data_IF_929167006659
#
_entry.id   IF_929167006659
#
_cell.length_a   1.000
_cell.length_b   1.000
_cell.length_c   1.000
_cell.angle_alpha   90.00
_cell.angle_beta   90.00
_cell.angle_gamma   90.00
#
_symmetry.space_group_name_H-M   'P 1'
#
loop_
_entity.id
_entity.type
_entity.pdbx_description
1 polymer ?
#
# COMPACT_ATOMS: atom_id res chain seq x y z
N UNK A 1 -16.20 -3.11 50.79
CA UNK A 1 -15.29 -2.58 49.74
C UNK A 1 -14.07 -2.31 49.75
N UNK A 2 -12.93 -3.33 49.50
CA UNK A 2 -11.63 -3.15 49.54
C UNK A 2 -11.07 -2.33 48.56
N UNK A 3 -9.78 -1.09 49.25
CA UNK A 3 -9.63 -0.70 48.16
C UNK A 3 -8.61 -1.85 47.36
N UNK A 4 -8.71 -2.13 45.91
CA UNK A 4 -7.46 -2.39 45.47
C UNK A 4 -6.12 -1.22 45.42
N UNK A 5 -5.54 -1.63 46.18
CA UNK A 5 -4.30 -0.38 46.31
C UNK A 5 -3.26 -1.25 45.21
N UNK A 6 -2.73 -0.06 44.46
CA UNK A 6 -1.24 0.19 44.36
C UNK A 6 0.44 -0.53 44.56
N UNK A 7 -0.40 -2.30 45.27
CA UNK A 7 0.94 -2.96 44.87
C UNK A 7 0.66 -4.32 43.72
N UNK A 8 -0.16 -4.43 42.76
CA UNK A 8 0.07 -5.58 42.09
C UNK A 8 0.91 -5.40 41.32
N UNK A 9 0.99 -4.18 40.46
CA UNK A 9 2.11 -4.26 39.10
C UNK A 9 3.73 -4.17 39.43
N UNK A 10 3.83 -5.38 38.68
CA UNK A 10 5.04 -5.96 39.44
C UNK A 10 5.85 -5.99 37.54
N UNK A 11 7.22 -4.68 37.42
CA UNK A 11 7.90 -4.53 36.51
C UNK A 11 9.05 -5.95 36.53
N UNK A 12 9.60 -6.77 35.54
CA UNK A 12 10.91 -7.01 35.51
C UNK A 12 11.51 -7.41 34.45
N UNK A 13 12.76 -7.33 33.86
CA UNK A 13 13.32 -7.82 32.94
C UNK A 13 12.75 -8.65 31.95
N UNK A 14 12.96 -8.94 30.29
CA UNK A 14 12.17 -9.79 29.70
C UNK A 14 12.87 -11.26 30.36
N UNK A 15 14.32 -11.33 30.53
CA UNK A 15 15.43 -12.41 30.40
C UNK A 15 15.54 -13.03 32.28
N UNK A 16 14.63 -12.34 33.04
CA UNK A 16 15.05 -12.38 34.38
C UNK A 16 14.33 -13.75 34.71
N UNK A 17 14.57 -15.06 34.77
CA UNK A 17 13.67 -16.30 35.26
C UNK A 17 12.48 -16.00 35.24
N UNK A 18 11.94 -16.99 34.79
CA UNK A 18 10.36 -17.69 35.16
C UNK A 18 10.14 -17.69 36.27
N UNK A 19 10.29 -17.52 37.65
CA UNK A 19 10.23 -17.76 38.84
C UNK A 19 9.56 -16.82 39.61
N UNK A 20 8.92 -16.21 39.58
CA UNK A 20 8.11 -15.49 40.38
C UNK A 20 6.42 -16.01 40.68
N UNK A 21 6.00 -15.96 41.38
CA UNK A 21 4.51 -16.11 42.20
C UNK A 21 3.19 -16.03 40.25
N UNK A 22 2.24 -16.60 40.45
CA UNK A 22 1.20 -16.12 39.41
C UNK A 22 0.64 -15.19 39.99
N UNK A 23 0.70 -14.16 39.00
CA UNK A 23 0.25 -12.81 39.39
C UNK A 23 -0.74 -12.90 38.34
N UNK A 24 -1.86 -12.92 39.15
CA UNK A 24 -3.21 -12.76 38.31
C UNK A 24 -3.52 -11.39 37.44
N UNK A 25 -3.31 -11.21 35.95
CA UNK A 25 -3.37 -10.39 35.28
C UNK A 25 -2.52 -10.37 34.09
N UNK A 26 -3.11 -9.59 32.98
CA UNK A 26 -2.53 -9.39 31.60
C UNK A 26 -0.98 -8.89 31.92
N UNK A 27 0.05 -9.18 30.71
CA UNK A 27 1.22 -9.05 30.66
C UNK A 27 1.63 -8.07 29.80
N UNK A 28 1.91 -6.38 29.97
CA UNK A 28 2.71 -5.50 28.62
C UNK A 28 4.19 -5.25 28.64
N UNK A 29 4.50 -5.46 27.75
CA UNK A 29 5.66 -5.23 27.42
C UNK A 29 6.27 -3.96 26.45
N UNK A 30 7.06 -3.04 27.72
CA UNK A 30 7.73 -1.57 27.87
C UNK A 30 8.95 -1.43 27.56
N UNK A 31 9.41 -1.00 26.74
CA UNK A 31 11.29 -0.96 26.68
C UNK A 31 11.50 0.48 26.52
N UNK A 32 12.80 0.17 27.78
CA UNK A 32 12.95 1.28 28.69
C UNK A 32 14.52 1.54 28.59
N UNK A 33 15.21 2.38 28.29
CA UNK A 33 16.42 3.04 27.94
C UNK A 33 17.01 1.71 27.62
N UNK A 34 16.46 0.80 26.32
CA UNK A 34 17.09 -0.21 25.52
C UNK A 34 16.64 -1.65 25.65
N UNK A 35 16.22 -1.49 26.91
CA UNK A 35 16.07 -2.99 28.16
C UNK A 35 14.49 -2.85 27.59
N UNK A 36 13.81 -4.34 27.00
CA UNK A 36 12.62 -4.91 27.48
C UNK A 36 12.20 -5.16 28.64
N UNK A 37 11.16 -4.75 29.07
CA UNK A 37 11.03 -5.21 30.60
C UNK A 37 9.46 -5.24 30.45
N UNK A 38 8.59 -6.20 31.26
CA UNK A 38 7.65 -6.84 31.23
C UNK A 38 7.00 -6.38 32.54
N UNK A 39 5.57 -5.66 32.35
CA UNK A 39 4.73 -5.34 33.79
C UNK A 39 3.51 -6.58 33.43
N UNK A 40 3.46 -7.03 34.63
CA UNK A 40 3.04 -8.08 35.11
C UNK A 40 1.55 -7.60 35.80
N UNK A 41 0.10 -8.11 35.77
CA UNK A 41 -0.79 -7.78 36.66
C UNK A 41 -1.55 -6.67 36.08
N UNK A 42 -1.30 -6.55 34.66
CA UNK A 42 -2.73 -5.33 34.10
C UNK A 42 -3.66 -5.41 34.62
N UNK A 43 -4.39 -4.65 34.88
CA UNK A 43 -5.61 -4.71 34.66
C UNK A 43 -6.35 -3.67 34.10
N UNK A 44 -8.44 -3.84 33.88
CA UNK A 44 -9.10 -2.78 33.01
C UNK A 44 -8.84 -1.89 34.23
N UNK A 45 -8.20 -1.54 34.95
CA UNK A 45 -8.32 -0.02 35.57
C UNK A 45 -6.74 0.85 35.70
N UNK A 46 -5.92 -0.42 35.54
CA UNK A 46 -4.34 0.27 35.68
C UNK A 46 -3.73 1.60 34.28
N UNK A 47 -3.85 2.69 34.62
CA UNK A 47 -3.54 3.80 33.81
C UNK A 47 -1.83 3.75 33.60
N UNK A 48 -1.66 4.48 33.05
CA UNK A 48 0.05 4.71 32.27
C UNK A 48 0.34 5.31 33.38
N UNK A 49 -0.02 5.76 34.25
CA UNK A 49 0.82 6.67 35.46
C UNK A 49 1.21 5.59 36.71
N UNK A 50 0.28 4.56 36.34
CA UNK A 50 0.47 3.21 37.71
C UNK A 50 1.42 2.56 36.82
N UNK A 51 1.71 2.38 35.36
CA UNK A 51 2.86 1.38 34.63
C UNK A 51 3.85 2.40 35.14
N UNK A 52 4.01 3.78 34.98
CA UNK A 52 5.14 4.20 34.86
C UNK A 52 6.26 4.57 36.47
N UNK A 53 4.83 4.41 37.44
CA UNK A 53 5.24 4.23 38.81
C UNK A 53 5.95 3.05 39.20
N UNK A 54 5.63 1.67 38.38
CA UNK A 54 5.80 0.14 38.82
C UNK A 54 6.92 0.15 38.24
N UNK A 55 7.57 0.80 37.01
CA UNK A 55 8.50 0.65 35.79
C UNK A 55 9.87 1.38 36.69
N UNK A 56 9.66 2.39 37.51
CA UNK A 56 10.48 3.50 38.36
C UNK A 56 10.36 2.68 39.42
N UNK A 57 9.63 2.17 40.26
CA UNK A 57 10.09 1.32 41.30
C UNK A 57 10.72 -0.13 40.85
N UNK A 58 10.77 -0.51 39.70
CA UNK A 58 11.30 -1.81 39.83
C UNK A 58 12.94 -0.93 39.88
N UNK A 59 13.36 -0.52 38.61
CA UNK A 59 14.43 0.97 38.50
C UNK A 59 15.16 1.00 39.94
N UNK A 60 14.33 1.76 41.16
CA UNK A 60 14.81 1.95 41.79
C UNK A 60 15.37 0.99 43.04
N UNK A 61 14.93 -0.46 42.88
CA UNK A 61 15.38 -2.05 43.54
C UNK A 61 16.62 -2.40 42.57
N UNK A 62 17.21 -1.70 41.62
CA UNK A 62 18.67 -2.29 41.12
C UNK A 62 19.52 -1.27 41.41
N UNK A 63 21.06 -1.71 41.97
CA UNK A 63 21.87 -1.03 42.60
C UNK A 63 22.46 0.60 41.45
N UNK A 64 22.57 1.46 42.38
CA UNK A 64 22.84 2.40 41.96
C UNK A 64 23.83 2.87 41.10
N UNK A 65 24.33 1.96 40.03
CA UNK A 65 25.55 2.17 39.19
C UNK A 65 24.87 1.46 37.70
N UNK A 66 24.12 0.79 38.21
CA UNK A 66 22.98 0.56 36.87
C UNK A 66 21.84 1.89 36.21
N UNK A 67 21.68 3.00 37.50
CA UNK A 67 20.47 3.40 37.90
C UNK A 67 20.79 4.41 36.61
N UNK A 68 20.04 4.70 35.69
CA UNK A 68 19.32 5.32 34.11
C UNK A 68 18.63 6.57 34.43
N UNK A 69 17.38 6.00 35.06
CA UNK A 69 16.05 6.60 35.24
C UNK A 69 15.42 7.19 36.87
N UNK A 70 16.83 8.35 36.68
CA UNK A 70 16.06 9.46 37.67
C UNK A 70 15.27 10.76 37.90
N UNK A 71 14.20 10.93 38.12
CA UNK A 71 13.28 11.58 37.89
C UNK A 71 11.60 11.19 38.81
N UNK A 72 10.60 12.45 39.14
CA UNK A 72 9.66 11.53 39.92
C UNK A 72 8.46 10.68 38.25
N UNK A 73 7.59 10.19 38.27
CA UNK A 73 7.03 9.53 37.61
C UNK A 73 5.86 10.77 36.79
N UNK A 74 5.91 12.05 37.32
CA UNK A 74 5.64 12.95 36.53
C UNK A 74 6.44 13.37 34.99
N UNK A 75 7.50 13.10 35.26
CA UNK A 75 8.77 13.75 34.47
C UNK A 75 8.61 12.12 33.30
N UNK A 76 8.01 11.51 33.41
CA UNK A 76 8.29 10.23 32.15
C UNK A 76 6.75 10.07 31.62
N UNK A 77 6.60 9.49 30.33
CA UNK A 77 5.73 9.58 29.84
C UNK A 77 5.71 8.12 28.95
N UNK A 78 4.72 7.40 28.78
CA UNK A 78 4.67 6.35 27.77
C UNK A 78 4.42 6.61 26.28
N UNK A 79 5.25 6.00 25.73
CA UNK A 79 4.67 5.95 24.16
C UNK A 79 4.52 4.93 23.51
N UNK A 80 2.85 4.99 22.54
CA UNK A 80 3.21 3.83 21.41
C UNK A 80 3.65 4.36 20.35
N UNK A 81 4.44 3.02 20.35
CA UNK A 81 5.05 3.24 18.92
C UNK A 81 4.46 2.38 17.57
N UNK A 82 3.97 2.24 16.27
CA UNK A 82 3.62 1.73 15.22
C UNK A 82 3.57 1.95 13.91
N UNK A 83 4.32 1.49 13.06
CA UNK A 83 4.69 1.78 11.67
C UNK A 83 5.12 3.27 11.31
N UNK A 84 5.92 3.41 12.23
CA UNK A 84 6.52 4.88 12.53
C UNK A 84 5.64 6.21 12.63
N UNK A 85 4.55 5.45 13.11
CA UNK A 85 3.80 6.85 14.39
C UNK A 85 4.11 6.69 15.45
N UNK A 86 4.46 7.54 16.42
CA UNK A 86 4.97 7.57 17.67
C UNK A 86 3.91 8.88 18.37
N UNK A 87 3.57 8.04 19.47
CA UNK A 87 2.26 9.18 20.17
C UNK A 87 2.74 8.83 21.86
N UNK A 88 3.13 10.11 22.44
CA UNK A 88 2.39 10.07 24.21
C UNK A 88 1.56 9.80 24.52
N UNK A 89 0.89 8.94 25.53
CA UNK A 89 0.08 8.67 26.40
C UNK A 89 -0.25 9.83 27.56
N UNK A 90 -1.64 9.97 27.35
CA UNK A 90 -1.77 10.72 28.81
C UNK A 90 -1.41 9.66 29.84
N UNK A 91 -1.48 10.28 30.89
CA UNK A 91 -1.19 10.12 32.13
C UNK A 91 -2.52 8.84 32.64
N UNK A 92 -3.46 9.08 32.81
CA UNK A 92 -4.79 9.09 33.07
C UNK A 92 -5.43 7.47 31.76
N UNK A 93 -4.62 7.69 30.82
CA UNK A 93 -4.83 6.35 29.53
C UNK A 93 -4.88 4.89 30.39
N UNK A 94 -6.17 3.97 30.47
CA UNK A 94 -6.51 2.79 30.64
C UNK A 94 -5.53 2.26 29.66
N UNK A 95 -4.38 1.85 30.34
CA UNK A 95 -3.87 1.37 28.92
C UNK A 95 -3.61 -0.39 28.76
N UNK A 96 -4.66 -1.26 29.37
CA UNK A 96 -5.22 -2.46 28.87
C UNK A 96 -6.41 -2.43 27.95
N UNK A 97 -6.90 -1.15 28.09
CA UNK A 97 -8.23 -0.57 27.40
C UNK A 97 -7.82 -0.42 26.14
N UNK A 98 -6.52 0.62 25.72
CA UNK A 98 -5.41 0.74 24.34
C UNK A 98 -5.25 -0.13 23.54
N UNK A 99 -4.73 -1.25 24.69
CA UNK A 99 -3.86 -2.20 24.00
C UNK A 99 -5.24 -3.42 23.35
N UNK A 100 -6.35 -3.29 23.96
CA UNK A 100 -7.51 -3.99 23.49
C UNK A 100 -7.90 -3.30 22.12
N UNK A 101 -8.04 -1.87 22.26
CA UNK A 101 -8.41 -1.12 21.01
C UNK A 101 -7.45 -1.50 19.54
N UNK A 102 -6.39 -1.91 19.82
CA UNK A 102 -5.64 -2.58 18.48
C UNK A 102 -5.89 -3.89 18.17
N UNK A 103 -6.94 -4.51 18.39
CA UNK A 103 -7.06 -5.62 18.08
C UNK A 103 -5.97 -6.25 17.53
N UNK A 104 -5.68 -6.80 15.97
CA UNK A 104 -5.39 -7.92 15.62
C UNK A 104 -3.57 -6.96 15.17
N UNK A 105 -3.37 -5.81 15.69
CA UNK A 105 -2.16 -5.24 15.26
C UNK A 105 -1.31 -4.96 16.94
N UNK A 106 -2.05 -6.09 18.13
CA UNK A 106 -1.38 -5.72 19.25
C UNK A 106 -0.22 -6.82 18.97
N UNK A 107 0.51 -7.53 18.69
CA UNK A 107 2.21 -7.73 18.81
C UNK A 107 2.62 -7.01 17.67
N UNK A 108 2.57 -5.97 16.76
CA UNK A 108 3.41 -4.85 16.33
C UNK A 108 3.73 -3.34 17.26
N UNK A 109 2.87 -3.10 18.02
CA UNK A 109 2.85 -1.83 18.77
C UNK A 109 3.84 -2.26 20.01
N UNK A 110 4.66 -1.21 20.41
CA UNK A 110 5.94 -1.06 21.36
C UNK A 110 5.27 0.29 21.99
N UNK A 111 5.29 -0.20 23.67
CA UNK A 111 5.19 1.02 24.26
C UNK A 111 7.11 1.07 24.68
N UNK A 112 6.97 2.11 24.42
CA UNK A 112 8.36 3.00 24.80
C UNK A 112 8.53 3.78 26.46
N UNK A 113 8.86 3.76 27.54
CA UNK A 113 8.89 4.61 28.43
C UNK A 113 10.07 6.30 28.55
N UNK A 114 9.81 7.07 28.04
CA UNK A 114 10.41 8.30 27.89
C UNK A 114 10.42 9.25 28.84
N UNK A 115 11.61 10.14 28.42
CA UNK A 115 11.23 10.93 29.63
C UNK A 115 10.39 12.55 28.76
N UNK A 116 9.40 13.18 29.59
CA UNK A 116 8.95 14.04 28.60
C UNK A 116 9.94 14.88 28.17
N UNK A 117 10.85 15.72 28.91
CA UNK A 117 11.53 16.64 27.90
C UNK A 117 11.71 16.12 26.49
N UNK A 118 12.12 15.37 26.83
CA UNK A 118 12.66 14.26 25.74
C UNK A 118 11.78 14.34 24.36
N UNK A 119 10.51 13.74 24.50
CA UNK A 119 9.41 13.71 23.55
C UNK A 119 8.82 14.75 23.35
N UNK A 120 8.79 16.02 24.05
CA UNK A 120 8.43 17.28 23.77
C UNK A 120 9.19 18.03 22.43
N UNK A 121 8.80 18.48 21.42
CA UNK A 121 9.65 18.76 20.44
C UNK A 121 10.19 20.16 21.27
N UNK A 122 11.60 20.14 21.43
CA UNK A 122 12.87 21.55 22.17
C UNK A 122 12.70 22.13 20.73
N UNK A 123 12.03 23.41 21.18
CA UNK A 123 12.02 24.46 20.16
C UNK A 123 13.89 24.70 19.92
N UNK A 124 14.29 24.47 18.62
CA UNK A 124 15.88 24.30 18.33
C UNK A 124 16.19 25.49 18.90
N UNK A 125 17.13 25.63 20.07
CA UNK A 125 17.82 26.53 20.33
C UNK A 125 19.55 27.16 19.64
N UNK A 126 18.85 27.76 18.78
CA UNK A 126 20.09 28.38 17.61
C UNK A 126 20.87 28.85 18.85
N UNK A 127 22.12 29.21 19.03
CA UNK A 127 22.91 29.92 20.32
C UNK A 127 22.54 31.46 20.15
N UNK A 128 22.52 31.90 20.85
CA UNK A 128 22.55 33.75 21.32
C UNK A 128 22.30 33.61 23.31
N UNK A 129 23.72 34.63 23.02
CA UNK A 129 24.05 34.90 24.44
C UNK A 129 22.70 35.91 24.62
N UNK A 130 21.56 35.77 25.59
CA UNK A 130 21.19 37.01 26.01
C UNK A 130 21.44 36.81 28.01
N UNK A 131 22.28 37.49 28.73
CA UNK A 131 22.30 37.78 30.15
C UNK A 131 20.78 38.11 30.58
N UNK A 132 20.43 37.20 31.86
CA UNK A 132 20.04 37.93 32.87
C UNK A 132 18.11 37.65 32.48
N UNK A 133 17.43 36.71 32.60
CA UNK A 133 15.99 36.86 33.31
C UNK A 133 15.97 35.78 34.16
N UNK A 134 15.82 36.01 35.60
CA UNK A 134 15.31 34.80 36.41
C UNK A 134 13.80 34.22 35.91
N UNK A 135 13.86 32.81 36.06
CA UNK A 135 12.54 32.49 35.65
C UNK A 135 11.98 32.48 36.85
N UNK A 136 10.65 33.26 37.59
CA UNK A 136 10.16 33.42 38.37
C UNK A 136 9.20 31.99 37.83
N UNK A 137 9.47 31.13 39.45
CA UNK A 137 8.64 30.43 40.29
C UNK A 137 7.17 30.55 40.26
N UNK A 138 6.41 30.09 39.64
CA UNK A 138 4.94 29.91 39.91
C UNK A 138 4.78 29.36 40.66
N UNK A 139 4.37 29.98 42.04
CA UNK A 139 3.92 29.88 43.00
C UNK A 139 2.43 30.28 43.01
N UNK A 140 1.29 29.30 43.58
CA UNK A 140 0.58 29.55 43.71
C UNK A 140 0.10 30.69 44.38
N UNK A 141 -0.77 31.61 44.26
CA UNK A 141 -1.19 33.16 45.22
C UNK A 141 -1.93 33.81 44.61
N UNK A 142 -3.25 33.19 45.01
CA UNK A 142 -4.59 33.95 45.29
C UNK A 142 -5.35 34.78 43.52
N UNK A 143 -5.76 34.71 43.30
CA UNK A 143 -7.16 35.85 42.26
C UNK A 143 -7.10 36.86 43.16
N UNK A 144 -6.37 37.85 42.64
CA UNK A 144 -6.79 39.56 42.74
C UNK A 144 -7.02 39.69 41.60
N UNK A 145 -8.61 40.11 41.68
CA UNK A 145 -9.49 40.54 40.86
C UNK A 145 -8.77 42.01 39.93
N UNK A 146 -7.89 41.62 39.07
CA UNK A 146 -8.43 42.83 37.87
C UNK A 146 -9.58 43.49 37.55
N UNK A 147 -9.12 45.29 37.80
CA UNK A 147 -10.30 45.82 37.42
C UNK A 147 -11.17 45.20 36.00
N UNK A 148 -12.31 45.04 36.04
CA UNK A 148 -12.94 44.61 34.70
C UNK A 148 -12.55 45.07 33.28
N UNK A 149 -12.37 46.33 33.67
CA UNK A 149 -12.12 47.38 32.10
C UNK A 149 -10.64 47.22 31.64
N UNK A 150 -9.37 46.69 32.63
CA UNK A 150 -8.46 46.50 32.54
C UNK A 150 -8.55 44.60 32.05
N UNK A 151 -9.21 43.66 32.35
CA UNK A 151 -9.25 42.44 31.78
C UNK A 151 -10.35 42.69 30.37
N UNK A 152 -11.35 43.51 30.45
CA UNK A 152 -11.97 43.83 28.94
C UNK A 152 -10.78 43.99 27.64
N UNK A 153 -10.14 44.96 28.49
CA UNK A 153 -9.13 45.82 27.27
C UNK A 153 -7.51 44.66 26.76
N UNK A 154 -7.20 43.80 28.22
CA UNK A 154 -6.64 42.86 27.76
C UNK A 154 -7.12 41.81 27.05
N UNK A 155 -8.52 41.18 27.41
CA UNK A 155 -8.81 40.25 27.08
C UNK A 155 -9.43 40.53 24.74
N UNK A 156 -9.85 41.86 24.78
CA UNK A 156 -9.93 42.67 23.42
C UNK A 156 -8.39 42.41 22.78
N UNK A 157 -7.36 42.86 23.52
CA UNK A 157 -6.26 42.49 22.72
C UNK A 157 -5.44 41.47 22.78
N UNK A 158 -6.06 40.53 23.56
CA UNK A 158 -5.56 39.06 23.07
C UNK A 158 -6.41 38.28 21.91
N UNK A 159 -7.91 39.27 21.73
CA UNK A 159 -8.76 38.50 20.90
C UNK A 159 -7.78 38.99 19.54
N UNK A 160 -7.62 40.20 18.89
CA UNK A 160 -7.13 41.42 18.07
C UNK A 160 -5.83 40.28 18.03
N UNK A 161 -5.22 39.83 18.91
CA UNK A 161 -3.78 39.29 18.97
C UNK A 161 -4.26 38.07 18.56
N UNK A 162 -4.69 36.94 18.45
CA UNK A 162 -5.46 35.72 18.03
C UNK A 162 -5.68 36.07 16.66
N UNK A 163 -6.50 37.19 16.25
CA UNK A 163 -7.10 37.57 14.87
C UNK A 163 -5.42 37.63 14.21
N UNK A 164 -4.79 38.80 14.44
CA UNK A 164 -3.47 38.90 13.72
C UNK A 164 -2.84 37.55 13.35
N UNK A 165 -2.58 36.88 14.62
CA UNK A 165 -1.74 35.29 14.30
C UNK A 165 -2.80 34.60 13.21
N UNK A 166 -3.96 34.59 13.21
CA UNK A 166 -4.97 33.39 12.67
C UNK A 166 -4.87 34.10 11.04
N UNK A 167 -4.80 35.76 10.75
CA UNK A 167 -4.65 36.04 9.77
C UNK A 167 -3.26 36.04 9.12
N UNK A 168 -2.35 36.13 9.93
CA UNK A 168 -0.92 35.54 9.40
C UNK A 168 -0.52 34.57 8.86
N UNK A 169 -1.51 33.19 9.77
CA UNK A 169 -0.97 32.36 9.23
C UNK A 169 -2.20 31.56 8.31
N UNK A 170 -3.19 32.57 8.09
CA UNK A 170 -3.38 32.19 6.75
C UNK A 170 -3.15 33.09 5.53
N UNK A 171 -1.73 33.55 5.58
CA UNK A 171 -1.63 34.63 4.87
C UNK A 171 -0.04 34.49 4.76
N UNK A 172 0.10 32.60 5.33
CA UNK A 172 1.84 32.06 5.05
C UNK A 172 1.71 31.59 3.35
N UNK A 173 2.86 31.39 3.06
CA UNK A 173 2.78 31.26 1.57
C UNK A 173 2.58 29.25 1.31
N UNK A 174 2.52 28.74 2.91
CA UNK A 174 1.76 26.96 2.69
C UNK A 174 0.64 26.82 3.36
N UNK A 175 -0.17 28.10 3.78
CA UNK A 175 -1.54 27.77 4.19
C UNK A 175 -2.62 27.41 3.13
N UNK A 176 -1.91 28.06 1.85
CA UNK A 176 -3.06 27.78 0.63
C UNK A 176 -2.52 26.77 0.29
N UNK A 177 -1.37 25.70 0.45
CA UNK A 177 -0.99 24.20 0.23
C UNK A 177 -1.42 22.89 0.77
N UNK A 178 -1.37 23.59 2.10
CA UNK A 178 -2.65 22.99 3.20
C UNK A 178 -3.91 22.88 2.95
N UNK A 179 -4.16 24.10 2.83
CA UNK A 179 -5.65 24.01 2.12
C UNK A 179 -6.21 22.81 0.61
N UNK A 180 -5.26 23.09 0.01
CA UNK A 180 -5.35 22.33 -1.77
C UNK A 180 -5.19 20.80 -1.31
N UNK A 181 -4.35 20.21 -0.13
CA UNK A 181 -3.82 19.08 0.22
C UNK A 181 -5.49 18.91 0.56
N UNK A 182 -5.48 19.27 1.66
CA UNK A 182 -7.13 19.01 2.69
C UNK A 182 -7.81 18.71 1.78
N UNK A 183 -8.74 19.77 0.46
CA UNK A 183 -9.75 19.79 -0.17
C UNK A 183 -9.03 18.54 -1.28
N UNK A 184 -8.38 18.34 -1.48
CA UNK A 184 -7.90 16.77 -2.45
C UNK A 184 -8.00 15.70 -1.70
N UNK A 185 -7.77 15.60 -0.11
CA UNK A 185 -7.64 14.57 0.67
C UNK A 185 -9.80 14.29 1.06
N UNK A 186 -9.97 15.65 1.24
CA UNK A 186 -11.07 15.28 0.73
C UNK A 186 -12.07 14.46 0.14
N UNK A 187 -11.84 15.45 -1.52
CA UNK A 187 -12.01 14.74 -2.64
C UNK A 187 -11.75 13.47 -3.03
N UNK A 188 -10.35 12.72 -2.54
CA UNK A 188 -10.08 11.75 -2.54
C UNK A 188 -11.08 10.74 -1.64
N UNK A 189 -11.68 11.07 -0.30
CA UNK A 189 -12.26 10.38 0.97
C UNK A 189 -13.42 10.28 0.15
N UNK A 190 -13.95 10.78 -0.07
CA UNK A 190 -15.67 10.86 -0.85
C UNK A 190 -15.25 10.11 -2.30
N UNK A 191 -14.27 10.00 -3.20
CA UNK A 191 -14.22 9.31 -4.43
C UNK A 191 -14.04 7.72 -3.44
N UNK A 192 -13.10 7.36 -2.36
CA UNK A 192 -13.06 6.16 -1.88
C UNK A 192 -14.54 5.68 -1.38
N UNK A 193 -15.01 6.72 -0.55
CA UNK A 193 -16.59 6.07 -0.14
C UNK A 193 -17.31 5.63 -0.86
N UNK A 194 -17.49 6.29 -2.64
CA UNK A 194 -18.37 6.46 -3.57
C UNK A 194 -17.74 4.64 -4.13
N UNK A 195 -16.76 4.51 -3.87
CA UNK A 195 -16.26 3.25 -4.94
C UNK A 195 -16.50 2.06 -3.53
N UNK A 196 -16.65 2.13 -2.44
CA UNK A 196 -16.88 1.29 -1.70
C UNK A 196 -18.52 0.76 -1.54
N UNK A 197 -19.26 1.79 -1.39
CA UNK A 197 -20.47 1.79 -1.70
C UNK A 197 -21.00 1.13 -2.99
N UNK A 198 -20.18 1.05 -4.27
CA UNK A 198 -20.27 0.49 -5.32
C UNK A 198 -19.70 -0.68 -5.56
N UNK A 199 -18.75 -1.14 -5.25
CA UNK A 199 -18.26 -2.87 -4.41
C UNK A 199 -19.50 -3.42 -3.98
N UNK A 200 -19.99 -2.61 -3.15
CA UNK A 200 -21.08 -3.23 -2.22
C UNK A 200 -22.11 -3.10 -2.70
N UNK A 201 -22.66 -2.59 -3.80
CA UNK A 201 -23.94 -2.91 -4.78
C UNK A 201 -23.17 -3.89 -5.71
N UNK A 202 -22.21 -4.07 -6.38
CA UNK A 202 -22.07 -5.46 -7.27
C UNK A 202 -21.79 -6.56 -6.33
N UNK A 203 -21.09 -6.41 -4.98
CA UNK A 203 -21.43 -8.01 -4.30
C UNK A 203 -22.92 -8.03 -4.23
N UNK A 204 -23.79 -7.36 -4.00
CA UNK A 204 -25.02 -8.11 -3.53
C UNK A 204 -25.99 -8.34 -5.26
N UNK A 205 -25.17 -7.72 -6.61
CA UNK A 205 -25.41 -8.13 -7.62
C UNK A 205 -25.08 -9.73 -7.44
N UNK A 206 -23.36 -9.17 -6.86
CA UNK A 206 -23.28 -10.89 -7.46
C UNK A 206 -23.79 -11.80 -6.48
N UNK A 207 -24.41 -11.77 -5.22
CA UNK A 207 -25.05 -12.49 -4.59
C UNK A 207 -26.33 -12.77 -5.41
N UNK A 208 -27.45 -11.92 -5.76
CA UNK A 208 -28.59 -12.33 -6.72
C UNK A 208 -28.03 -13.15 -7.83
N UNK A 209 -27.23 -12.86 -8.39
CA UNK A 209 -26.91 -13.69 -9.86
C UNK A 209 -26.44 -15.30 -9.44
N UNK A 210 -25.96 -15.70 -8.07
CA UNK A 210 -25.54 -16.87 -7.19
C UNK A 210 -26.65 -17.19 -6.96
N UNK A 211 -27.60 -16.90 -6.65
CA UNK A 211 -29.07 -17.36 -6.09
C UNK A 211 -29.63 -17.50 -7.21
N UNK A 212 -29.90 -16.77 -8.61
CA UNK A 212 -30.55 -17.10 -9.74
C UNK A 212 -29.71 -18.46 -10.26
N UNK A 213 -28.61 -18.35 -10.46
CA UNK A 213 -27.89 -19.57 -10.88
C UNK A 213 -28.06 -20.92 -9.77
N UNK A 214 -28.59 -20.77 -8.78
CA UNK A 214 -28.60 -22.11 -8.09
C UNK A 214 -29.51 -22.41 -8.08
N UNK A 215 -30.73 -21.26 -7.63
CA UNK A 215 -32.32 -21.77 -8.25
C UNK A 215 -32.27 -22.10 -9.13
N UNK A 216 -32.29 -21.78 -10.63
CA UNK A 216 -31.70 -22.79 -11.61
C UNK A 216 -31.47 -24.25 -11.74
N UNK A 217 -30.49 -24.41 -10.82
CA UNK A 217 -29.74 -25.46 -10.80
C UNK A 217 -29.84 -26.62 -9.85
N UNK A 218 -31.12 -25.57 -8.88
CA UNK A 218 -32.06 -26.30 -7.65
C UNK A 218 -33.51 -26.65 -8.76
N UNK A 219 -33.56 -25.90 -9.20
CA UNK A 219 -35.08 -26.05 -10.54
C UNK A 219 -34.72 -27.31 -11.10
N UNK A 220 -33.48 -27.61 -11.64
CA UNK A 220 -33.09 -29.19 -12.31
C UNK A 220 -32.91 -30.22 -11.16
N UNK A 221 -32.40 -29.94 -10.68
CA UNK A 221 -31.94 -30.60 -9.00
C UNK A 221 -33.53 -30.95 -8.32
N UNK A 222 -34.30 -30.21 -8.32
CA UNK A 222 -35.55 -30.23 -8.12
C UNK A 222 -36.68 -31.36 -8.68
N UNK A 223 -36.23 -31.30 -9.78
CA UNK A 223 -36.65 -32.60 -10.99
C UNK A 223 -35.85 -33.97 -10.92
N UNK A 224 -34.74 -33.77 -10.76
CA UNK A 224 -33.86 -35.05 -9.66
C UNK A 224 -34.12 -35.50 -8.32
N UNK A 225 -35.09 -34.49 -6.94
CA UNK A 225 -35.05 -35.17 -6.11
C UNK A 225 -36.46 -36.15 -6.06
N UNK A 226 -37.18 -36.01 -6.64
CA UNK A 226 -38.72 -36.35 -6.89
C UNK A 226 -38.32 -37.88 -7.77
N UNK A 227 -37.20 -38.09 -8.15
CA UNK A 227 -37.09 -39.85 -8.68
C UNK A 227 -36.24 -40.49 -6.84
N UNK A 228 -36.56 -40.00 -6.38
CA UNK A 228 -36.17 -40.99 -4.88
C UNK A 228 -37.06 -42.54 -4.98
N UNK A 229 -38.09 -42.26 -5.67
CA UNK A 229 -39.05 -43.66 -5.76
C UNK A 229 -39.36 -43.97 -7.62
N UNK A 230 -38.69 -42.65 -8.38
CA UNK A 230 -39.10 -42.61 -9.70
C UNK A 230 -37.30 -42.81 -10.46
N UNK A 231 -36.60 -43.25 -9.77
CA UNK A 231 -34.98 -42.99 -10.30
C UNK A 231 -34.68 -44.07 -11.42
N UNK A 232 -35.74 -44.63 -12.16
CA UNK A 232 -35.29 -45.66 -13.11
C UNK A 232 -35.88 -44.94 -14.42
N UNK A 233 -37.35 -44.09 -14.20
CA UNK A 233 -37.73 -42.97 -14.80
C UNK A 233 -37.53 -41.73 -15.00
N UNK A 234 -36.30 -41.17 -14.48
CA UNK A 234 -35.56 -40.39 -14.44
C UNK A 234 -34.55 -40.53 -15.14
N UNK A 235 -33.73 -41.48 -15.18
CA UNK A 235 -32.65 -41.62 -15.62
C UNK A 235 -33.21 -42.19 -17.10
N UNK A 236 -34.41 -43.04 -17.49
CA UNK A 236 -34.86 -42.68 -18.68
C UNK A 236 -35.67 -41.73 -19.38
N UNK A 237 -35.92 -40.71 -18.71
CA UNK A 237 -36.53 -39.51 -19.36
C UNK A 237 -35.27 -38.98 -19.90
N UNK A 238 -34.36 -38.57 -18.89
CA UNK A 238 -32.91 -37.98 -19.06
C UNK A 238 -32.06 -38.81 -19.80
N UNK A 239 -31.86 -39.84 -20.36
CA UNK A 239 -31.46 -40.41 -21.52
C UNK A 239 -32.50 -40.14 -23.23
N UNK A 240 -33.61 -40.18 -22.84
CA UNK A 240 -34.56 -39.70 -23.80
C UNK A 240 -34.16 -38.34 -24.44
N UNK A 241 -34.21 -37.70 -23.61
CA UNK A 241 -33.97 -35.89 -23.49
C UNK A 241 -32.33 -36.24 -24.13
N UNK A 242 -31.73 -36.77 -23.70
CA UNK A 242 -30.22 -36.57 -24.47
C UNK A 242 -30.38 -37.11 -26.09
N UNK A 243 -31.31 -38.45 -26.01
CA UNK A 243 -31.48 -38.85 -27.44
C UNK A 243 -32.17 -37.25 -28.53
N UNK A 244 -32.83 -37.08 -27.82
CA UNK A 244 -33.73 -35.94 -28.56
C UNK A 244 -32.64 -35.08 -28.67
N UNK A 245 -32.25 -34.08 -27.95
CA UNK A 245 -31.15 -33.35 -27.74
C UNK A 245 -29.89 -33.86 -28.72
N UNK A 246 -29.51 -34.54 -29.35
CA UNK A 246 -28.37 -35.41 -29.81
C UNK A 246 -29.25 -35.36 -31.13
N UNK A 247 -30.59 -35.61 -31.22
CA UNK A 247 -30.72 -35.62 -33.07
C UNK A 247 -31.03 -33.89 -33.75
N UNK A 248 -31.51 -32.76 -32.35
CA UNK A 248 -31.25 -31.92 -33.06
C UNK A 248 -29.71 -31.23 -33.32
N UNK A 249 -28.65 -31.77 -31.81
CA UNK A 249 -27.62 -31.25 -32.63
C UNK A 249 -27.20 -31.83 -33.87
N UNK A 250 -27.10 -33.28 -34.54
CA UNK A 250 -27.23 -33.86 -35.89
C UNK A 250 -27.90 -33.22 -36.29
N UNK A 251 -28.91 -32.12 -36.37
CA UNK A 251 -29.87 -31.42 -37.38
C UNK A 251 -29.02 -30.38 -37.57
N UNK A 252 -28.44 -29.50 -36.45
CA UNK A 252 -27.54 -28.79 -36.42
C UNK A 252 -25.90 -28.78 -37.01
N UNK A 253 -25.67 -29.66 -37.06
CA UNK A 253 -24.57 -30.31 -37.78
C UNK A 253 -24.50 -30.18 -39.19
N UNK A 254 -25.80 -31.39 -39.51
CA UNK A 254 -26.32 -31.33 -41.02
C UNK A 254 -26.29 -29.51 -41.65
N UNK A 255 -27.10 -29.02 -40.51
CA UNK A 255 -27.42 -27.29 -41.63
C UNK A 255 -25.64 -26.88 -41.45
N UNK A 256 -25.11 -26.68 -40.66
CA UNK A 256 -23.50 -26.04 -41.00
C UNK A 256 -22.79 -26.99 -41.70
N UNK A 257 -23.08 -28.22 -42.16
CA UNK A 257 -22.06 -28.81 -43.06
C UNK A 257 -22.88 -28.32 -44.52
N UNK A 258 -24.12 -28.13 -44.18
CA UNK A 258 -25.11 -27.82 -45.88
C UNK A 258 -24.38 -26.30 -46.07
N UNK A 259 -24.05 -25.28 -44.69
CA UNK A 259 -24.04 -23.67 -45.08
C UNK A 259 -22.44 -23.86 -45.55
N UNK A 260 -21.50 -24.67 -45.20
CA UNK A 260 -20.03 -24.92 -45.66
C UNK A 260 -20.14 -25.30 -46.68
N UNK A 261 -21.08 -26.29 -47.26
CA UNK A 261 -20.64 -26.61 -48.75
C UNK A 261 -21.16 -25.45 -49.49
N UNK A 262 -21.84 -24.62 -49.19
CA UNK A 262 -22.42 -23.62 -49.69
C UNK A 262 -21.60 -22.75 -50.05
N UNK A 263 -20.78 -22.29 -49.10
CA UNK A 263 -19.93 -21.48 -48.64
C UNK A 263 -18.90 -21.59 -49.25
N UNK A 264 -18.40 -23.04 -49.83
CA UNK A 264 -16.85 -23.15 -50.56
C UNK A 264 -17.01 -23.28 -52.29
N UNK A 265 -19.14 -23.47 -52.14
CA UNK A 265 -19.57 -23.20 -53.74
C UNK A 265 -19.53 -21.85 -53.91
N UNK A 266 -19.77 -20.94 -53.03
CA UNK A 266 -20.27 -19.94 -53.81
C UNK A 266 -18.68 -19.04 -53.78
N UNK A 267 -17.92 -19.39 -53.13
CA UNK A 267 -16.31 -19.30 -53.05
C UNK A 267 -15.49 -20.17 -54.33
N UNK A 268 -15.98 -21.06 -54.81
CA UNK A 268 -15.63 -21.39 -55.95
C UNK A 268 -16.35 -20.47 -57.17
N UNK A 269 -17.32 -20.28 -57.47
CA UNK A 269 -18.22 -19.47 -58.01
C UNK A 269 -17.63 -18.16 -58.37
N UNK A 270 -16.92 -17.28 -57.10
CA UNK A 270 -16.17 -15.91 -57.14
C UNK A 270 -15.12 -16.21 -57.92
N UNK A 271 -14.28 -16.92 -57.29
CA UNK A 271 -12.70 -17.38 -58.11
C UNK A 271 -12.93 -17.94 -59.47
N UNK A 272 -13.87 -18.32 -60.06
CA UNK A 272 -14.14 -18.67 -61.35
C UNK A 272 -14.64 -17.15 -61.92
N UNK A 273 -15.45 -16.56 -61.52
CA UNK A 273 -15.96 -15.24 -62.20
C UNK A 273 -14.93 -14.11 -62.13
N UNK A 274 -14.21 -14.00 -61.04
CA UNK A 274 -12.79 -13.58 -61.01
C UNK A 274 -11.87 -13.65 -61.87
N UNK A 275 -11.67 -15.13 -62.02
CA UNK A 275 -10.53 -15.58 -63.07
C UNK A 275 -11.10 -15.51 -64.72
N UNK A 276 -12.68 -15.27 -65.15
CA UNK A 276 -13.38 -14.62 -65.98
C UNK A 276 -12.82 -13.48 -66.08
N UNK A 277 -13.42 -12.41 -65.40
CA UNK A 277 -12.99 -11.27 -65.32
C UNK A 277 -11.73 -10.80 -65.75
N UNK A 278 -11.13 -11.49 -65.10
CA UNK A 278 -9.57 -11.57 -65.19
C UNK A 278 -9.12 -12.10 -66.63
N UNK A 279 -9.59 -12.72 -67.15
CA UNK A 279 -9.28 -13.22 -68.88
C UNK A 279 -9.22 -11.57 -69.84
N UNK A 280 -8.37 -11.37 -70.38
CA UNK A 280 -8.34 -10.34 -71.02
C UNK A 280 -9.46 -10.43 -72.41
N UNK A 281 -10.57 -9.51 -72.88
CA UNK A 281 -11.25 -9.88 -74.09
C UNK A 281 -10.11 -9.11 -75.45
N UNK A 282 -9.29 -10.56 -75.15
CA UNK A 282 -8.69 -10.14 -76.52
C UNK A 282 -8.73 -11.75 -77.51
N UNK A 283 -9.06 -10.97 -78.64
CA UNK A 283 -9.42 -11.77 -80.10
C UNK A 283 -10.98 -12.71 -79.64
N UNK A 284 -11.96 -12.28 -80.93
CA UNK A 284 -12.39 -11.92 -81.87
C UNK A 284 -13.50 -11.45 -82.22
N UNK A 285 -13.56 -10.35 -83.17
CA UNK A 285 -14.83 -10.03 -83.80
C UNK A 285 -16.07 -10.69 -84.30
N UNK A 286 -16.78 -10.26 -84.68
CA UNK A 286 -17.94 -10.35 -85.44
C UNK A 286 -19.18 -11.74 -85.10
N UNK A 287 -19.82 -11.50 -84.20
CA UNK A 287 -21.51 -12.00 -85.08
C UNK A 287 -22.23 -10.77 -84.29
N UNK A 288 -22.99 -10.16 -85.55
CA UNK A 288 -24.44 -8.91 -85.16
C UNK A 288 -25.23 -10.57 -84.71
N UNK A 289 -25.79 -9.62 -83.48
CA UNK A 289 -27.53 -10.53 -83.25
C UNK A 289 -28.19 -10.25 -82.71
N UNK A 290 -28.52 -8.63 -82.50
CA UNK A 290 -29.81 -8.58 -81.85
C UNK A 290 -30.93 -9.37 -80.85
N UNK A 291 -30.82 -9.29 -79.69
CA UNK A 291 -31.68 -9.84 -78.89
C UNK A 291 -31.92 -8.82 -77.17
N UNK A 292 -33.12 -8.37 -77.36
CA UNK A 292 -34.06 -7.79 -76.66
C UNK A 292 -34.05 -7.95 -74.95
N UNK A 293 -33.78 -6.70 -73.90
CA UNK A 293 -34.33 -6.60 -73.33
C UNK A 293 -33.37 -6.46 -71.59
N UNK A 294 -33.33 -5.63 -71.02
CA UNK A 294 -32.93 -5.19 -69.95
C UNK A 294 -32.52 -3.92 -69.63
N UNK A 295 -33.98 -2.88 -69.02
CA UNK A 295 -33.22 -1.80 -68.21
C UNK A 295 -31.65 -0.89 -68.94
N UNK A 296 -32.27 0.75 -69.35
CA UNK A 296 -31.57 2.12 -69.41
C UNK A 296 -31.27 2.07 -68.31
N UNK A 297 -30.21 1.82 -67.38
CA UNK A 297 -29.55 2.55 -66.54
C UNK A 297 -28.80 3.70 -67.02
N UNK A 298 -29.21 4.92 -66.36
CA UNK A 298 -29.06 6.00 -66.59
C UNK A 298 -27.50 6.22 -66.15
N UNK A 299 -26.59 7.06 -66.56
CA UNK A 299 -25.19 7.07 -66.08
C UNK A 299 -25.23 8.20 -65.37
N UNK A 300 -25.03 7.97 -64.07
CA UNK A 300 -24.27 8.48 -63.18
C UNK A 300 -22.88 8.60 -62.47
N UNK A 301 -21.89 8.96 -63.61
CA UNK A 301 -20.00 8.86 -63.31
C UNK A 301 -20.00 10.19 -62.07
N UNK A 302 -21.01 10.78 -61.17
CA UNK A 302 -20.62 12.01 -60.47
C UNK A 302 -20.21 11.02 -59.41
N UNK A 303 -20.91 9.51 -58.74
CA UNK A 303 -20.77 8.92 -57.57
C UNK A 303 -19.23 8.06 -57.67
N UNK A 304 -18.95 7.68 -59.13
CA UNK A 304 -17.32 6.81 -59.03
C UNK A 304 -15.96 7.77 -58.58
N UNK A 305 -16.16 8.72 -59.27
CA UNK A 305 -14.91 9.94 -58.97
C UNK A 305 -15.35 10.49 -57.06
N UNK A 306 -16.24 10.00 -56.66
CA UNK A 306 -16.52 10.28 -54.68
C UNK A 306 -15.49 9.46 -54.01
N UNK A 307 -16.01 8.22 -54.65
CA UNK A 307 -15.53 6.76 -54.20
C UNK A 307 -14.20 6.56 -54.22
N UNK A 308 -13.59 7.00 -55.40
CA UNK A 308 -12.57 7.17 -55.96
C UNK A 308 -11.11 7.87 -55.07
N UNK A 309 -11.67 9.07 -54.58
CA UNK A 309 -11.00 10.28 -53.70
C UNK A 309 -11.29 9.73 -52.23
N UNK A 310 -12.28 9.08 -51.51
CA UNK A 310 -12.81 8.71 -50.50
C UNK A 310 -11.62 7.52 -50.23
N UNK A 311 -11.67 6.29 -51.30
CA UNK A 311 -11.04 5.70 -50.97
C UNK A 311 -9.16 5.61 -51.15
N UNK A 312 -8.81 6.29 -51.72
CA UNK A 312 -7.39 7.06 -51.96
C UNK A 312 -7.25 8.03 -50.25
N UNK A 313 -8.13 8.65 -49.85
CA UNK A 313 -7.93 9.41 -48.44
C UNK A 313 -8.08 8.17 -47.63
N UNK A 314 -8.84 7.28 -47.78
CA UNK A 314 -8.45 5.84 -46.47
C UNK A 314 -7.38 5.46 -46.46
N UNK A 315 -6.80 5.27 -47.77
CA UNK A 315 -5.52 4.68 -47.75
C UNK A 315 -4.57 5.29 -47.15
N UNK A 316 -4.53 6.90 -47.79
CA UNK A 316 -3.05 7.84 -47.13
C UNK A 316 -3.36 7.95 -45.60
N UNK A 317 -4.91 7.96 -45.12
CA UNK A 317 -4.95 7.70 -43.51
C UNK A 317 -4.26 6.31 -42.91
N UNK A 318 -4.48 5.36 -43.75
CA UNK A 318 -3.86 4.19 -43.14
C UNK A 318 -2.58 3.66 -43.34
N UNK A 319 -1.97 4.37 -44.52
CA UNK A 319 -0.16 4.72 -44.19
C UNK A 319 0.09 5.04 -42.98
N UNK A 320 -0.37 6.54 -43.21
CA UNK A 320 0.01 7.68 -42.01
C UNK A 320 -0.32 7.12 -40.22
N UNK A 321 -1.16 6.04 -40.27
CA UNK A 321 -1.05 5.69 -39.17
C UNK A 321 -0.64 4.29 -38.93
N UNK A 322 0.26 3.83 -39.78
CA UNK A 322 1.11 2.78 -40.06
C UNK A 322 2.06 3.02 -39.63
N UNK A 323 2.56 4.47 -40.25
CA UNK A 323 4.15 4.99 -39.82
C UNK A 323 3.89 5.56 -38.79
N UNK A 324 3.15 6.01 -37.99
CA UNK A 324 2.85 6.95 -36.56
C UNK A 324 3.12 5.36 -35.83
N UNK A 325 2.57 4.42 -35.93
CA UNK A 325 2.26 2.79 -35.29
C UNK A 325 3.76 2.06 -35.16
N UNK A 326 4.73 2.59 -36.48
CA UNK A 326 5.86 1.91 -36.63
C UNK A 326 6.65 2.96 -35.62
N UNK A 327 6.51 4.11 -35.54
CA UNK A 327 7.59 5.24 -34.77
C UNK A 327 7.14 4.73 -33.68
N UNK A 328 5.84 4.96 -33.09
CA UNK A 328 5.38 4.84 -31.55
C UNK A 328 5.87 3.28 -31.35
N UNK A 329 5.82 2.25 -31.98
CA UNK A 329 6.89 1.24 -31.29
C UNK A 329 8.16 1.16 -31.24
N UNK A 330 8.90 1.96 -32.10
CA UNK A 330 10.40 2.36 -31.87
C UNK A 330 10.53 3.12 -30.81
N UNK A 331 9.85 4.04 -30.27
CA UNK A 331 9.71 4.70 -29.41
C UNK A 331 9.77 3.97 -27.96
N UNK A 332 8.23 3.04 -28.09
CA UNK A 332 8.28 2.13 -26.78
C UNK A 332 9.58 1.32 -26.74
N UNK A 333 10.07 0.38 -27.73
CA UNK A 333 11.19 -0.28 -27.76
C UNK A 333 12.51 0.35 -27.16
N UNK A 334 12.42 1.79 -27.55
CA UNK A 334 13.86 2.57 -26.47
C UNK A 334 13.66 3.06 -25.14
N UNK A 335 12.55 3.56 -25.18
CA UNK A 335 11.63 3.25 -23.44
C UNK A 335 11.97 2.05 -22.71
N UNK A 336 11.88 0.96 -23.26
CA UNK A 336 12.23 -0.77 -22.77
C UNK A 336 13.36 -1.01 -22.62
N UNK A 337 14.55 -0.77 -23.79
CA UNK A 337 15.60 -0.83 -23.49
C UNK A 337 16.33 0.14 -21.98
N UNK A 338 15.77 1.84 -22.14
CA UNK A 338 16.17 2.11 -21.03
C UNK A 338 15.75 1.57 -19.55
N UNK A 339 14.41 1.34 -19.31
CA UNK A 339 14.05 0.30 -18.42
C UNK A 339 14.66 -1.04 -18.00
N UNK A 340 15.30 -1.60 -19.13
CA UNK A 340 16.01 -2.67 -18.78
C UNK A 340 17.62 -2.28 -18.16
N UNK A 341 18.04 -0.82 -18.72
CA UNK A 341 19.49 -0.55 -18.35
C UNK A 341 19.03 -0.09 -16.68
N UNK A 342 17.98 0.87 -16.36
CA UNK A 342 17.60 1.29 -14.96
C UNK A 342 17.95 -0.16 -13.83
N UNK A 343 17.35 -1.20 -14.31
CA UNK A 343 16.52 -2.66 -13.66
C UNK A 343 18.09 -3.24 -13.51
N UNK A 344 19.12 -3.56 -14.22
CA UNK A 344 20.24 -3.99 -14.28
C UNK A 344 21.19 -3.15 -13.45
N UNK A 345 20.86 -1.44 -13.36
CA UNK A 345 21.39 -0.82 -12.74
C UNK A 345 21.27 -0.77 -11.20
N UNK A 346 19.89 -0.86 -10.75
CA UNK A 346 19.26 -1.25 -9.61
C UNK A 346 19.37 -2.65 -9.23
N UNK A 347 19.93 -3.69 -9.65
CA UNK A 347 20.15 -4.96 -9.40
C UNK A 347 21.43 -4.73 -9.11
N UNK A 348 22.68 -4.24 -9.69
CA UNK A 348 23.41 -3.98 -9.08
C UNK A 348 24.15 -3.26 -8.37
N UNK A 349 23.36 -2.61 -7.99
CA UNK A 349 23.28 -1.38 -6.45
C UNK A 349 22.58 -2.20 -5.44
N UNK A 350 21.85 -3.06 -5.82
CA UNK A 350 21.24 -3.55 -4.32
C UNK A 350 22.24 -4.37 -4.03
N UNK A 351 22.98 -5.73 -4.97
CA UNK A 351 23.98 -6.61 -4.74
C UNK A 351 25.15 -5.70 -3.87
N UNK A 352 25.78 -4.40 -4.50
CA UNK A 352 26.72 -3.90 -3.68
C UNK A 352 26.12 -3.77 -2.44
N UNK A 353 24.68 -2.68 -2.06
CA UNK A 353 24.50 -2.50 -0.77
C UNK A 353 24.51 -3.95 0.03
N UNK A 354 23.95 -5.35 0.16
CA UNK A 354 23.72 -6.65 0.25
C UNK A 354 25.19 -6.74 0.82
N UNK A 355 26.18 -6.61 -0.27
CA UNK A 355 27.71 -6.76 -0.19
C UNK A 355 28.20 -6.15 0.72
N UNK A 356 28.16 -4.85 1.41
CA UNK A 356 28.18 -3.90 2.15
C UNK A 356 27.48 -4.04 3.75
N UNK A 357 26.48 -4.80 3.79
CA UNK A 357 25.48 -5.22 4.87
C UNK A 357 26.04 -6.32 5.26
N UNK A 358 26.99 -7.62 4.35
CA UNK A 358 27.47 -8.80 4.86
C UNK A 358 28.82 -8.24 5.70
N UNK A 359 29.65 -6.84 4.53
CA UNK A 359 31.21 -6.81 5.32
C UNK A 359 30.73 -6.02 6.59
N UNK A 360 29.65 -5.34 7.09
CA UNK A 360 29.23 -4.83 8.18
C UNK A 360 28.70 -5.49 9.46
N UNK A 361 28.31 -6.36 9.00
CA UNK A 361 27.96 -7.26 9.55
C UNK A 361 29.44 -8.37 10.26
N UNK A 362 30.16 -8.73 9.48
CA UNK A 362 31.52 -9.21 9.66
C UNK A 362 32.17 -8.59 10.64
N UNK A 363 32.38 -6.48 10.14
CA UNK A 363 33.14 -6.22 11.52
C UNK A 363 32.76 -5.98 12.54
N UNK A 364 31.40 -6.25 12.81
CA UNK A 364 30.21 -5.98 13.73
C UNK A 364 30.29 -7.60 14.84
N UNK A 365 31.25 -8.81 14.32
CA UNK A 365 31.39 -9.85 14.43
C UNK A 365 32.79 -9.67 15.45
N UNK A 366 33.83 -9.08 14.72
CA UNK A 366 34.95 -8.74 15.56
C UNK A 366 34.97 -7.99 16.72
N UNK A 367 34.09 -6.59 16.31
CA UNK A 367 34.06 -6.30 17.85
C UNK A 367 33.69 -6.50 19.37
N UNK A 368 33.04 -7.63 18.95
CA UNK A 368 32.24 -8.10 20.19
C UNK A 368 33.23 -9.69 21.42
N UNK A 369 33.70 -9.30 20.72
CA UNK A 369 35.05 -10.12 21.65
C UNK A 369 35.69 -9.77 22.73
N UNK A 370 35.41 -9.45 23.64
CA UNK A 370 36.11 -8.91 24.73
C UNK A 370 37.51 -9.38 25.72
N UNK A 371 38.36 -9.14 25.28
CA UNK A 371 39.80 -8.90 25.76
C UNK A 371 39.28 -10.22 27.31
N UNK A 372 40.19 -11.06 27.66
CA UNK A 372 40.77 -11.27 28.70
C UNK A 372 42.46 -11.99 28.49
N UNK A 373 43.29 -11.41 29.78
CA UNK A 373 44.70 -11.73 29.46
C UNK A 373 45.03 -13.17 28.92
N UNK A 374 46.37 -13.02 28.12
CA UNK A 374 48.05 -13.01 28.52
C UNK A 374 48.73 -12.74 27.79
N UNK A 375 50.11 -11.90 27.72
CA UNK A 375 50.98 -12.01 27.44
C UNK A 375 52.17 -12.74 27.99
N UNK A 376 53.57 -13.15 27.43
CA UNK A 376 54.39 -12.16 26.65
C UNK A 376 54.98 -12.74 26.13
N UNK A 377 55.80 -12.75 25.01
CA UNK A 377 57.42 -12.47 24.36
C UNK A 377 57.92 -12.98 22.90
N UNK A 378 58.39 -12.84 22.48
CA UNK A 378 58.57 -12.28 21.05
C UNK A 378 59.63 -13.08 19.93
N UNK A 379 59.77 -12.59 18.23
CA UNK A 379 60.77 -13.29 17.89
C UNK A 379 60.59 -12.07 16.40
N UNK A 380 61.69 -11.53 15.71
CA UNK A 380 61.76 -10.64 15.01
C UNK A 380 61.54 -11.91 13.66
N UNK A 381 61.66 -11.66 12.67
CA UNK A 381 61.96 -10.47 11.27
C UNK A 381 61.70 -9.91 10.38
N UNK A 382 61.52 -8.90 9.88
CA UNK A 382 61.81 -8.37 8.33
C UNK A 382 61.52 -8.93 7.13
N UNK A 383 60.48 -8.30 6.54
CA UNK A 383 61.54 -7.10 5.14
C UNK A 383 60.24 -5.50 5.17
N UNK A 384 60.87 -4.64 4.37
CA UNK A 384 60.12 -3.73 4.63
C UNK A 384 59.44 -3.28 2.58
N UNK A 385 58.56 -2.73 2.23
CA UNK A 385 58.81 -1.31 1.74
C UNK A 385 57.56 -0.20 1.46
N UNK A 386 57.38 0.77 2.45
CA UNK A 386 56.78 1.81 1.90
C UNK A 386 56.67 2.42 0.42
N UNK A 387 56.21 3.24 -0.11
CA UNK A 387 55.75 4.68 0.19
C UNK A 387 54.57 4.89 0.03
N UNK A 388 54.49 6.58 0.64
CA UNK A 388 53.49 7.29 1.04
C UNK A 388 53.48 8.20 -0.59
N UNK A 389 52.52 8.67 -0.77
CA UNK A 389 52.10 10.46 -1.33
C UNK A 389 50.40 10.43 -1.42
N UNK A 390 50.50 11.70 -0.73
CA UNK A 390 49.71 12.85 -0.57
C UNK A 390 50.03 13.72 -1.72
N UNK A 391 48.36 13.80 -2.85
CA UNK A 391 48.98 14.76 -4.02
C UNK A 391 47.09 15.89 -3.47
N UNK A 392 47.49 17.44 -3.03
CA UNK A 392 46.87 18.12 -3.50
C UNK A 392 46.50 18.47 -4.94
N UNK A 393 45.07 18.57 -5.57
CA UNK A 393 44.79 19.93 -6.11
C UNK A 393 43.47 20.75 -5.53
N UNK A 394 44.14 21.54 -5.66
CA UNK A 394 42.91 22.39 -6.12
C UNK A 394 42.93 23.03 -7.31
N UNK A 395 41.25 23.57 -7.96
CA UNK A 395 41.14 24.24 -9.11
C UNK A 395 39.40 24.32 -8.70
N UNK A 396 39.06 25.88 -8.51
CA UNK A 396 37.84 26.47 -8.38
C UNK A 396 37.88 26.53 -9.91
N UNK A 397 36.55 26.53 -10.21
CA UNK A 397 35.97 27.83 -11.51
C UNK A 397 34.37 27.38 -11.01
N UNK A 398 33.45 27.91 -11.03
CA UNK A 398 31.79 27.63 -11.19
C UNK A 398 31.55 27.90 -12.53
N UNK A 399 30.53 28.02 -12.98
CA UNK A 399 29.57 28.70 -12.87
C UNK A 399 27.80 28.48 -12.76
N UNK A 400 27.04 29.43 -11.94
CA UNK A 400 25.86 30.33 -12.34
C UNK A 400 24.42 28.96 -12.11
N UNK A 401 23.69 28.68 -10.92
CA UNK A 401 22.48 28.95 -10.96
C UNK A 401 21.35 28.70 -12.54
N UNK A 402 20.71 27.29 -12.19
CA UNK A 402 20.03 27.05 -12.99
C UNK A 402 18.78 26.62 -12.05
N UNK A 403 17.55 27.30 -11.30
CA UNK A 403 16.51 26.73 -10.51
C UNK A 403 15.96 24.94 -11.42
N UNK A 404 15.76 24.25 -10.88
CA UNK A 404 15.21 22.89 -11.16
C UNK A 404 14.54 22.08 -9.94
N UNK A 405 13.08 23.02 -10.11
CA UNK A 405 12.07 22.14 -9.39
C UNK A 405 11.75 20.88 -9.27
N UNK A 406 12.10 19.88 -8.64
CA UNK A 406 11.40 18.63 -8.40
C UNK A 406 9.68 19.02 -8.26
N UNK A 407 8.82 18.23 -9.16
CA UNK A 407 7.65 18.21 -9.16
C UNK A 407 7.22 16.86 -9.74
N UNK A 408 7.42 16.31 -8.29
CA UNK A 408 6.70 14.98 -8.20
C UNK A 408 5.03 15.37 -8.60
N UNK A 409 4.73 15.47 -9.74
CA UNK A 409 3.28 15.09 -9.92
C UNK A 409 3.14 13.41 -10.07
N UNK A 410 2.46 13.24 -8.90
CA UNK A 410 2.18 11.31 -8.83
C UNK A 410 1.27 11.21 -10.11
N UNK A 411 1.20 9.78 -10.43
CA UNK A 411 -0.07 8.89 -10.19
C UNK A 411 0.48 7.48 -10.37
N UNK A 412 -0.40 6.57 -9.76
CA UNK A 412 -0.73 5.21 -10.27
C UNK A 412 0.51 3.98 -10.21
N UNK A 413 0.84 3.31 -9.02
CA UNK A 413 1.30 1.34 -9.74
C UNK A 413 -0.30 0.95 -8.37
N UNK A 414 -1.42 0.48 -8.86
CA UNK A 414 -2.16 -0.60 -8.46
C UNK A 414 -1.82 -1.81 -9.17
N UNK A 415 -1.41 -2.29 -8.09
CA UNK A 415 -1.75 -4.20 -8.07
C UNK A 415 -0.58 -4.82 -8.94
N UNK A 416 0.41 -5.77 -9.01
CA UNK A 416 -0.11 -7.01 -7.80
C UNK A 416 1.40 -7.41 -7.60
N UNK A 417 0.74 -8.54 -6.32
CA UNK A 417 1.35 -9.48 -5.77
C UNK A 417 1.15 -10.55 -6.43
N UNK A 418 1.22 -11.66 -6.97
CA UNK A 418 1.28 -12.73 -7.13
C UNK A 418 2.42 -13.25 -5.74
N UNK A 419 1.52 -14.47 -4.61
CA UNK A 419 1.79 -14.62 -3.86
C UNK A 419 0.88 -16.25 -3.77
N UNK A 420 1.20 -17.09 -4.57
CA UNK A 420 0.95 -18.52 -4.17
C UNK A 420 0.82 -18.93 -2.83
N UNK A 421 -0.10 -19.65 -1.83
CA UNK A 421 0.06 -19.68 -0.65
C UNK A 421 -0.91 -21.18 -0.71
N UNK A 422 -0.74 -22.36 -0.11
CA UNK A 422 -1.42 -23.88 -0.59
C UNK A 422 -2.09 -23.50 1.00
N UNK A 423 -3.69 -24.06 1.04
CA UNK A 423 -4.09 -24.70 1.81
C UNK A 423 -3.52 -25.25 3.26
N UNK A 424 -3.67 -25.22 4.00
CA UNK A 424 -3.83 -26.26 5.19
C UNK A 424 -4.88 -26.11 6.42
N UNK A 425 -5.53 -27.27 6.27
CA UNK A 425 -6.87 -27.11 7.04
C UNK A 425 -6.17 -27.13 8.47
N UNK A 426 -7.14 -26.71 9.63
CA UNK A 426 -7.61 -26.40 10.66
C UNK A 426 -8.41 -27.98 11.56
N UNK A 427 -8.36 -28.06 12.50
CA UNK A 427 -9.18 -29.46 13.19
C UNK A 427 -9.17 -28.61 14.28
N UNK A 428 -10.81 -28.40 14.80
CA UNK A 428 -11.37 -28.09 15.88
C UNK A 428 -10.94 -28.08 17.45
N UNK A 429 -11.55 -27.64 17.97
CA UNK A 429 -11.25 -27.81 19.33
C UNK A 429 -11.93 -28.46 20.49
N UNK A 430 -11.74 -29.30 20.62
CA UNK A 430 -12.54 -30.16 21.95
C UNK A 430 -13.21 -29.57 23.40
N UNK A 431 -13.95 -29.94 23.24
CA UNK A 431 -14.97 -29.61 24.74
C UNK A 431 -14.43 -30.40 25.42
N UNK A 432 -14.10 -29.91 27.03
CA UNK A 432 -14.30 -30.11 28.21
C UNK A 432 -14.86 -29.01 29.17
N UNK A 433 -15.79 -29.11 29.43
CA UNK A 433 -16.42 -29.17 30.93
C UNK A 433 -15.75 -29.83 31.95
N UNK A 434 -15.20 -29.84 33.09
CA UNK A 434 -15.19 -30.09 34.18
C UNK A 434 -14.02 -28.73 35.15
#
# INVERSE_FOLDING_TARGET
MAPFGKNFLKARQKNRTKDAEPVEGKEIQVTVCNEDKVVCGVTKHTTCADMIQALLDDHKSIPESKQLLLGEPKDFCLVERWKGFERALPPLTRILRLWYAWGDQRPFIHFTLVKTSDFVPQPTKKGGKSKGAKAKRWEHGHAQSLPVERQKRMVKKAFRKLEKLHNETKSSPGADEVDRMVQLILNQDHAIREQIQRMRELDVDIEQLELEVQKEAESESSLAHAAGQSLETHSDKQLQEYLYNSDGVKQLELQVQRHQALILQLSRDIDAELRTANFPRSQYEDIEQEGAAAASWIPLETDESFYAAELERLQDEVKHSLFAGVSLHKQAAEIDKQLKYCDATLVSKDQECWQLAVQLSSLQIGDSKEEEESSPVPLKSETQCSVSQTVKLKHSLSPLDVTDTDSDTGISSTHSQDSLSPCLDFPPPLDTDV
#
